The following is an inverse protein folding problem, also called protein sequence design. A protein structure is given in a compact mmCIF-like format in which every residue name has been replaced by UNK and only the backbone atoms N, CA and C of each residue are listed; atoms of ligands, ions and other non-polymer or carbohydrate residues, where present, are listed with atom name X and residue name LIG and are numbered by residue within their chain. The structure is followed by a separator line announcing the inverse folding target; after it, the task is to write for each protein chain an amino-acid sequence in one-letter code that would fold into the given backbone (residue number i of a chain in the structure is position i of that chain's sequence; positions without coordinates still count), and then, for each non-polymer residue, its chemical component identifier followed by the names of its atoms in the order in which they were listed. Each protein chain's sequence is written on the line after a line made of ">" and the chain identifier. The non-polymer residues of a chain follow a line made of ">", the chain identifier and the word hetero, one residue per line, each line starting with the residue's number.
data_IF_745403515834
#
_entry.id   IF_745403515834
#
_cell.length_a   1.000
_cell.length_b   1.000
_cell.length_c   1.000
_cell.angle_alpha   90.00
_cell.angle_beta   90.00
_cell.angle_gamma   90.00
#
_symmetry.space_group_name_H-M   'P 1'
#
loop_
_entity.id
_entity.type
_entity.pdbx_description
1 polymer ?
#
# COMPACT_ATOMS: atom_id res chain seq x y z
N UNK A 1 -21.31 -18.66 -29.25
CA UNK A 1 -20.37 -19.42 -28.14
C UNK A 1 -21.26 -19.82 -27.35
N UNK A 2 -20.66 -21.37 -27.41
CA UNK A 2 -21.10 -22.44 -26.34
C UNK A 2 -21.07 -21.72 -24.76
N UNK A 3 -21.74 -21.84 -24.05
CA UNK A 3 -21.77 -21.31 -22.53
C UNK A 3 -20.89 -22.33 -21.83
N UNK A 4 -20.26 -22.45 -20.96
CA UNK A 4 -19.54 -23.47 -20.24
C UNK A 4 -20.68 -23.77 -19.48
N UNK A 5 -21.70 -22.80 -18.91
CA UNK A 5 -23.02 -23.36 -18.34
C UNK A 5 -24.02 -24.75 -19.29
N UNK A 6 -23.93 -24.36 -19.76
CA UNK A 6 -24.55 -25.25 -20.98
C UNK A 6 -23.65 -26.58 -21.04
N UNK A 7 -22.49 -26.27 -21.12
CA UNK A 7 -21.73 -27.69 -21.67
C UNK A 7 -21.77 -28.57 -20.22
N UNK A 8 -21.82 -27.67 -18.59
CA UNK A 8 -22.25 -28.53 -17.60
C UNK A 8 -23.19 -29.14 -17.53
N UNK A 9 -24.01 -28.62 -18.02
CA UNK A 9 -25.70 -29.02 -17.81
C UNK A 9 -26.05 -30.54 -18.45
N UNK A 10 -25.30 -30.80 -19.65
CA UNK A 10 -25.76 -31.26 -20.94
C UNK A 10 -25.31 -32.76 -19.80
N UNK A 11 -24.32 -32.97 -19.01
CA UNK A 11 -24.37 -34.08 -18.09
C UNK A 11 -23.49 -33.75 -16.99
N UNK A 12 -24.37 -32.92 -15.97
CA UNK A 12 -24.32 -32.49 -14.78
C UNK A 12 -23.40 -33.92 -14.00
N UNK A 13 -24.17 -34.33 -13.83
CA UNK A 13 -24.33 -35.38 -12.77
C UNK A 13 -22.34 -36.33 -12.82
N UNK A 14 -22.00 -36.45 -14.04
CA UNK A 14 -20.92 -37.13 -14.57
C UNK A 14 -19.87 -36.07 -13.98
N UNK A 15 -20.27 -34.49 -14.55
CA UNK A 15 -19.53 -33.55 -14.17
C UNK A 15 -18.60 -33.22 -12.92
N UNK A 16 -20.14 -33.34 -12.38
CA UNK A 16 -20.17 -33.20 -10.33
C UNK A 16 -19.03 -34.19 -10.11
N UNK A 17 -19.54 -35.57 -10.34
CA UNK A 17 -18.58 -36.30 -9.79
C UNK A 17 -16.82 -36.20 -10.21
N UNK A 18 -16.57 -35.98 -11.23
CA UNK A 18 -15.69 -35.39 -11.62
C UNK A 18 -14.93 -34.61 -10.66
N UNK A 19 -15.68 -33.42 -10.91
CA UNK A 19 -15.08 -32.20 -10.08
C UNK A 19 -15.00 -32.43 -8.61
N UNK A 20 -16.13 -32.94 -7.97
CA UNK A 20 -15.52 -33.20 -6.80
C UNK A 20 -14.58 -33.96 -6.12
N UNK A 21 -13.83 -34.72 -6.96
CA UNK A 21 -13.02 -35.76 -6.92
C UNK A 21 -11.59 -35.02 -6.74
N UNK A 22 -11.58 -33.72 -7.48
CA UNK A 22 -10.48 -32.88 -7.17
C UNK A 22 -10.81 -31.55 -5.95
N UNK A 23 -11.88 -31.98 -4.73
CA UNK A 23 -11.89 -30.93 -3.82
C UNK A 23 -11.48 -31.87 -2.98
N UNK A 24 -10.84 -31.17 -1.62
CA UNK A 24 -11.23 -31.69 -0.05
C UNK A 24 -12.13 -31.45 0.50
N UNK A 25 -13.28 -32.25 0.76
CA UNK A 25 -13.77 -32.30 1.17
C UNK A 25 -13.72 -32.94 2.74
N UNK A 26 -12.71 -33.85 3.30
CA UNK A 26 -12.42 -34.41 4.33
C UNK A 26 -13.10 -34.56 6.03
N UNK A 27 -14.14 -34.17 6.32
CA UNK A 27 -14.45 -33.99 7.81
C UNK A 27 -14.49 -32.14 7.77
N UNK A 28 -14.98 -31.71 6.34
CA UNK A 28 -15.40 -30.33 6.45
C UNK A 28 -16.76 -30.17 6.99
N UNK A 29 -17.02 -29.23 7.59
CA UNK A 29 -18.46 -28.72 7.47
C UNK A 29 -18.51 -27.40 6.04
N UNK A 30 -19.77 -27.04 6.17
CA UNK A 30 -20.31 -26.11 5.67
C UNK A 30 -19.32 -24.47 5.62
N UNK A 31 -18.91 -24.43 6.91
CA UNK A 31 -18.15 -23.60 7.13
C UNK A 31 -16.96 -23.35 6.87
N UNK A 32 -16.45 -24.57 6.77
CA UNK A 32 -15.31 -24.47 6.05
C UNK A 32 -14.68 -24.13 4.50
N UNK A 33 -13.12 -24.22 4.29
CA UNK A 33 -13.00 -23.95 3.19
C UNK A 33 -12.91 -25.48 2.52
N UNK A 34 -13.76 -25.18 1.37
CA UNK A 34 -13.41 -26.84 0.73
C UNK A 34 -12.54 -26.60 -0.73
N UNK A 35 -11.10 -26.72 -0.28
CA UNK A 35 -9.93 -26.86 -0.84
C UNK A 35 -9.96 -27.51 -2.51
N UNK A 36 -9.32 -27.05 -3.36
CA UNK A 36 -8.81 -27.26 -4.55
C UNK A 36 -7.73 -28.19 -4.63
N UNK A 37 -7.73 -29.20 -5.07
CA UNK A 37 -6.50 -29.76 -5.10
C UNK A 37 -5.63 -30.00 -6.07
N UNK A 38 -6.14 -29.38 -7.47
CA UNK A 38 -5.63 -29.78 -8.83
C UNK A 38 -4.96 -28.46 -9.04
N UNK A 39 -4.91 -28.49 -10.62
CA UNK A 39 -3.90 -27.04 -11.11
C UNK A 39 -4.66 -25.45 -10.70
N UNK A 40 -3.37 -24.86 -10.36
CA UNK A 40 -3.82 -23.77 -9.81
C UNK A 40 -3.26 -22.31 -10.67
N UNK A 41 -3.56 -21.31 -10.72
CA UNK A 41 -2.73 -20.10 -11.64
C UNK A 41 -1.82 -19.79 -10.26
N UNK A 42 -0.68 -18.82 -10.79
CA UNK A 42 0.06 -17.93 -10.08
C UNK A 42 -0.90 -17.05 -9.13
N UNK A 43 -1.82 -16.83 -8.53
CA UNK A 43 -2.61 -16.04 -7.83
C UNK A 43 -3.18 -16.82 -6.57
N UNK A 44 -2.73 -18.49 -6.54
CA UNK A 44 -3.20 -19.25 -6.17
C UNK A 44 -4.91 -20.04 -6.43
N UNK A 45 -5.71 -19.33 -7.38
CA UNK A 45 -6.88 -19.36 -7.83
C UNK A 45 -7.04 -21.50 -8.80
N UNK A 46 -7.60 -21.76 -8.60
CA UNK A 46 -8.08 -23.17 -8.72
C UNK A 46 -8.74 -22.93 -10.23
N UNK A 47 -8.31 -24.06 -11.28
CA UNK A 47 -8.21 -23.71 -12.40
C UNK A 47 -9.10 -25.45 -13.07
N UNK A 48 -9.94 -25.70 -14.00
CA UNK A 48 -10.64 -26.72 -14.18
C UNK A 48 -10.21 -26.52 -15.94
N UNK A 49 -10.01 -27.55 -16.92
CA UNK A 49 -9.74 -27.54 -18.02
C UNK A 49 -10.97 -28.69 -18.64
N UNK A 50 -12.18 -27.75 -19.17
CA UNK A 50 -13.58 -28.46 -19.85
C UNK A 50 -13.35 -28.27 -21.21
N UNK A 51 -13.44 -29.55 -21.60
CA UNK A 51 -13.79 -29.44 -23.22
C UNK A 51 -15.01 -28.79 -23.36
N UNK A 52 -14.44 -28.23 -24.49
CA UNK A 52 -15.98 -26.87 -25.03
C UNK A 52 -16.41 -27.36 -26.25
N UNK A 53 -15.56 -28.42 -27.25
CA UNK A 53 -15.58 -29.20 -29.15
C UNK A 53 -15.01 -30.47 -29.06
N UNK A 54 -15.01 -30.95 -29.87
CA UNK A 54 -14.32 -31.93 -29.81
C UNK A 54 -12.98 -31.37 -30.60
N UNK A 55 -11.81 -32.01 -29.86
CA UNK A 55 -10.05 -31.36 -29.49
C UNK A 55 -10.29 -30.40 -28.66
N UNK A 56 -11.06 -29.49 -28.50
CA UNK A 56 -10.60 -27.92 -27.58
C UNK A 56 -11.15 -28.13 -26.82
N UNK A 57 -10.04 -27.48 -25.91
CA UNK A 57 -10.52 -27.68 -24.07
C UNK A 57 -10.38 -26.16 -24.03
N UNK A 58 -10.68 -25.30 -23.07
CA UNK A 58 -10.80 -24.48 -22.02
C UNK A 58 -10.76 -24.55 -21.18
N UNK A 59 -9.87 -23.22 -20.06
CA UNK A 59 -9.72 -23.60 -18.53
C UNK A 59 -10.65 -22.52 -18.14
N UNK A 60 -11.26 -23.27 -16.96
CA UNK A 60 -12.61 -21.91 -16.02
C UNK A 60 -11.47 -21.91 -14.45
N UNK A 61 -11.72 -20.66 -13.92
CA UNK A 61 -12.11 -20.67 -12.52
C UNK A 61 -12.28 -22.10 -11.53
N UNK A 62 -12.26 -22.85 -11.11
CA UNK A 62 -12.96 -23.87 -10.26
C UNK A 62 -13.67 -23.04 -9.38
N UNK A 63 -13.66 -22.12 -8.67
CA UNK A 63 -14.61 -21.25 -7.94
C UNK A 63 -15.86 -20.95 -8.86
N UNK A 64 -15.45 -20.82 -9.68
CA UNK A 64 -16.73 -20.15 -10.94
C UNK A 64 -17.66 -21.36 -10.88
N UNK A 65 -16.84 -22.68 -11.66
CA UNK A 65 -17.89 -23.39 -11.56
C UNK A 65 -18.44 -24.03 -10.73
N UNK A 66 -17.98 -24.46 -9.58
CA UNK A 66 -18.71 -24.44 -8.60
C UNK A 66 -20.09 -23.69 -7.88
N UNK A 67 -20.15 -22.35 -7.81
CA UNK A 67 -20.86 -21.28 -8.14
C UNK A 67 -21.95 -21.87 -9.05
N UNK A 68 -21.65 -22.37 -10.24
CA UNK A 68 -22.45 -22.75 -11.45
C UNK A 68 -22.95 -24.24 -11.12
N UNK A 69 -22.89 -24.85 -10.41
CA UNK A 69 -23.36 -26.29 -10.12
C UNK A 69 -24.50 -26.00 -8.99
N UNK A 70 -23.89 -24.76 -7.93
CA UNK A 70 -25.15 -24.70 -7.24
C UNK A 70 -26.04 -24.02 -6.94
N UNK A 71 -25.47 -22.83 -7.69
CA UNK A 71 -26.47 -21.25 -8.06
C UNK A 71 -26.78 -20.87 -8.85
N UNK A 72 -26.22 -21.92 -10.53
CA UNK A 72 -26.76 -21.92 -11.95
C UNK A 72 -25.82 -20.63 -12.92
N UNK A 73 -26.44 -20.15 -13.71
CA UNK A 73 -25.68 -19.56 -14.73
C UNK A 73 -24.81 -17.93 -14.20
N UNK A 74 -23.87 -17.73 -14.60
CA UNK A 74 -23.21 -16.10 -13.65
C UNK A 74 -24.01 -15.48 -15.29
N UNK A 75 -24.04 -14.47 -14.61
CA UNK A 75 -24.82 -13.74 -15.99
C UNK A 75 -23.99 -12.19 -15.99
N UNK A 76 -23.68 -11.43 -17.20
CA UNK A 76 -23.18 -10.33 -17.70
C UNK A 76 -21.26 -10.64 -17.23
N UNK A 77 -20.81 -9.55 -16.84
CA UNK A 77 -19.59 -9.17 -16.00
C UNK A 77 -19.43 -9.79 -14.95
N UNK A 78 -20.23 -10.22 -14.09
CA UNK A 78 -20.36 -10.22 -12.94
C UNK A 78 -19.14 -11.37 -12.43
N UNK A 79 -18.77 -11.12 -11.48
CA UNK A 79 -17.20 -11.81 -10.84
C UNK A 79 -17.44 -12.57 -9.68
N UNK A 80 -17.06 -14.31 -9.52
CA UNK A 80 -17.47 -14.57 -8.12
C UNK A 80 -16.51 -14.48 -7.59
N UNK A 81 -16.76 -14.11 -5.77
CA UNK A 81 -15.88 -13.57 -5.32
C UNK A 81 -16.23 -14.46 -3.82
N UNK A 82 -14.35 -14.26 -3.23
CA UNK A 82 -14.65 -15.04 -1.83
C UNK A 82 -14.75 -14.53 -0.05
N UNK A 83 -15.75 -14.67 0.42
CA UNK A 83 -15.99 -14.03 1.32
C UNK A 83 -14.66 -14.87 2.33
N UNK A 84 -13.66 -15.85 2.56
CA UNK A 84 -13.26 -16.47 3.35
C UNK A 84 -11.86 -15.95 3.12
N UNK A 85 -11.00 -15.66 1.80
CA UNK A 85 -10.34 -14.80 1.39
C UNK A 85 -9.27 -16.08 0.95
N UNK A 86 -9.55 -17.05 0.85
CA UNK A 86 -8.71 -18.46 0.49
C UNK A 86 -8.99 -18.67 -1.19
N UNK A 87 -8.16 -18.31 -2.29
CA UNK A 87 -8.22 -18.65 -3.41
C UNK A 87 -8.50 -20.15 -4.10
N UNK A 88 -8.15 -20.85 -3.49
CA UNK A 88 -8.34 -21.99 -3.66
C UNK A 88 -9.51 -22.60 -3.08
N UNK A 89 -10.81 -22.27 -2.32
CA UNK A 89 -11.60 -22.33 -2.23
C UNK A 89 -12.86 -22.46 -2.99
N UNK A 90 -13.59 -23.65 -2.77
CA UNK A 90 -14.63 -23.86 -4.12
C UNK A 90 -16.03 -24.03 -2.97
N UNK A 91 -15.98 -23.94 -1.82
CA UNK A 91 -17.32 -24.01 -1.18
C UNK A 91 -18.41 -23.18 -1.42
N UNK A 92 -19.31 -23.50 -2.28
CA UNK A 92 -20.57 -22.28 -2.80
C UNK A 92 -20.87 -21.66 -1.45
N UNK A 93 -20.68 -21.66 -0.30
CA UNK A 93 -20.97 -21.01 0.70
C UNK A 93 -20.73 -19.61 1.50
N UNK A 94 -18.91 -19.68 0.46
CA UNK A 94 -18.19 -19.20 0.32
C UNK A 94 -17.80 -18.13 -0.25
N UNK A 95 -18.51 -18.51 -1.21
CA UNK A 95 -18.31 -17.65 -3.17
C UNK A 95 -19.88 -16.94 -3.37
N UNK A 96 -19.94 -15.54 -3.75
CA UNK A 96 -21.33 -15.16 -3.98
C UNK A 96 -20.70 -13.97 -5.15
N UNK A 97 -22.02 -13.48 -6.06
CA UNK A 97 -21.49 -12.75 -7.23
C UNK A 97 -21.27 -11.48 -6.89
N UNK A 98 -20.64 -10.91 -6.80
CA UNK A 98 -20.02 -9.26 -7.10
C UNK A 98 -19.45 -8.89 -8.40
N UNK A 99 -19.19 -7.52 -8.80
CA UNK A 99 -18.85 -6.44 -9.59
C UNK A 99 -17.05 -6.43 -9.36
N UNK A 100 -16.44 -6.06 -10.41
CA UNK A 100 -15.53 -5.55 -10.40
C UNK A 100 -14.74 -4.23 -8.96
N UNK A 101 -15.65 -3.85 -8.67
CA UNK A 101 -15.85 -2.12 -7.73
C UNK A 101 -15.93 -3.41 -6.84
N UNK A 102 -17.04 -4.32 -6.61
CA UNK A 102 -17.37 -4.80 -5.08
C UNK A 102 -15.83 -5.69 -4.46
N UNK A 103 -15.29 -6.45 -5.32
CA UNK A 103 -14.03 -6.59 -5.05
C UNK A 103 -12.49 -5.62 -4.87
N UNK A 104 -12.92 -4.57 -5.52
CA UNK A 104 -11.63 -3.53 -5.07
C UNK A 104 -12.16 -3.26 -3.31
N UNK A 105 -13.50 -2.85 -3.59
CA UNK A 105 -13.83 -2.12 -2.21
C UNK A 105 -13.51 -3.17 -1.15
N UNK A 106 -13.68 -4.66 -1.17
CA UNK A 106 -13.48 -5.84 -0.27
C UNK A 106 -11.83 -5.80 0.28
N UNK A 107 -11.12 -5.65 -1.15
CA UNK A 107 -9.82 -5.84 -0.72
C UNK A 107 -9.48 -4.35 0.06
N UNK A 108 -10.12 -3.02 -0.04
CA UNK A 108 -9.55 -2.23 0.74
C UNK A 108 -10.18 -2.57 2.15
N UNK A 109 -11.55 -2.61 2.45
CA UNK A 109 -11.57 -2.86 3.77
C UNK A 109 -11.00 -3.62 4.66
N UNK A 110 -10.64 -4.92 3.72
CA UNK A 110 -9.42 -6.19 4.20
C UNK A 110 -8.27 -5.52 4.35
N UNK A 111 -7.75 -4.35 4.02
CA UNK A 111 -6.63 -3.87 4.09
C UNK A 111 -4.91 -4.63 2.97
N UNK A 112 -6.03 -5.67 1.92
CA UNK A 112 -5.26 -6.19 1.58
C UNK A 112 -5.03 -5.56 0.13
N UNK A 113 -4.26 -4.17 -0.25
CA UNK A 113 -3.90 -3.50 -1.10
C UNK A 113 -2.43 -3.77 -0.88
N UNK A 114 -1.75 -3.95 -2.13
CA UNK A 114 -0.38 -3.70 -2.08
C UNK A 114 -0.28 -2.12 -1.79
N UNK A 115 1.27 -2.02 -0.55
CA UNK A 115 1.72 -1.04 -0.21
C UNK A 115 3.21 -1.08 -0.59
N UNK A 116 3.63 -1.09 -2.89
CA UNK A 116 4.72 -1.55 -2.51
C UNK A 116 5.22 -0.24 -2.34
N UNK A 117 7.16 -0.64 -1.90
CA UNK A 117 7.58 0.47 -0.81
C UNK A 117 8.91 0.84 -2.23
N UNK A 118 9.33 1.76 -1.49
CA UNK A 118 11.01 1.92 -2.04
C UNK A 118 11.06 1.65 -3.67
N UNK A 119 11.93 1.08 -4.32
CA UNK A 119 12.01 0.58 -5.43
C UNK A 119 10.86 -0.45 -6.19
N UNK A 120 10.41 -1.04 -5.33
CA UNK A 120 8.87 -1.93 -5.74
C UNK A 120 7.55 -0.58 -6.21
N UNK A 121 7.81 0.73 -5.65
CA UNK A 121 6.81 2.03 -5.64
C UNK A 121 7.25 2.03 -7.05
N UNK A 122 6.01 1.69 -8.06
CA UNK A 122 6.18 2.25 -9.97
C UNK A 122 6.45 3.92 -10.20
N UNK A 123 6.11 4.73 -8.96
CA UNK A 123 7.10 6.18 -9.07
C UNK A 123 8.32 6.48 -8.17
N UNK A 124 9.31 5.65 -8.11
CA UNK A 124 10.19 5.64 -7.14
C UNK A 124 11.56 6.18 -8.11
N UNK A 125 11.75 6.96 -7.76
CA UNK A 125 12.66 8.10 -8.50
C UNK A 125 14.25 7.56 -7.86
N UNK A 126 14.46 7.15 -7.15
CA UNK A 126 15.96 6.52 -6.24
C UNK A 126 15.84 5.29 -5.92
N UNK A 127 16.86 4.35 -6.13
CA UNK A 127 17.09 3.15 -5.48
C UNK A 127 17.77 3.05 -4.44
N UNK A 128 18.04 1.67 -3.28
CA UNK A 128 19.06 1.68 -2.27
C UNK A 128 19.86 2.37 -2.28
N UNK A 129 20.82 2.60 -3.09
CA UNK A 129 22.15 2.92 -3.48
C UNK A 129 22.10 4.37 -3.17
N UNK A 130 21.40 4.80 -3.84
CA UNK A 130 20.86 6.47 -3.67
C UNK A 130 20.49 6.80 -2.43
N UNK A 131 20.02 6.22 -1.67
CA UNK A 131 19.30 6.31 -0.28
C UNK A 131 20.33 6.34 0.79
N UNK A 132 21.43 5.23 0.94
CA UNK A 132 22.68 4.65 1.29
C UNK A 132 23.43 6.08 1.42
N UNK A 133 23.83 6.94 0.11
CA UNK A 133 24.74 7.52 -0.16
C UNK A 133 23.96 9.15 0.26
N UNK A 134 22.22 9.32 -0.13
CA UNK A 134 21.82 10.35 0.06
C UNK A 134 22.19 10.47 2.14
N UNK A 135 21.75 9.53 3.00
CA UNK A 135 21.92 9.41 4.03
C UNK A 135 23.34 9.81 5.07
N UNK A 136 24.49 9.12 4.03
CA UNK A 136 25.79 9.38 4.38
C UNK A 136 26.25 11.17 3.98
N UNK A 137 25.62 11.88 2.75
CA UNK A 137 25.94 13.01 2.76
C UNK A 137 25.27 14.05 3.46
N UNK A 138 23.57 13.37 3.91
CA UNK A 138 23.27 14.08 4.94
C UNK A 138 23.78 14.64 6.32
N UNK A 139 24.36 13.25 7.14
CA UNK A 139 25.16 12.91 7.98
C UNK A 139 26.56 14.16 8.26
N UNK A 140 27.28 14.34 7.13
CA UNK A 140 28.18 15.52 7.01
C UNK A 140 27.53 16.62 7.34
N UNK A 141 27.57 17.38 8.08
CA UNK A 141 26.99 18.76 8.31
C UNK A 141 27.32 19.70 7.37
N UNK A 142 28.74 19.85 6.98
CA UNK A 142 29.38 20.86 6.01
C UNK A 142 28.56 20.78 4.37
N UNK A 143 28.12 19.84 4.48
CA UNK A 143 27.38 19.41 2.85
C UNK A 143 25.90 20.22 2.94
N UNK A 144 25.75 21.37 2.50
CA UNK A 144 24.48 21.73 2.32
C UNK A 144 22.96 20.84 1.60
N UNK A 145 22.05 20.89 2.09
CA UNK A 145 20.91 20.64 1.45
C UNK A 145 20.55 20.36 0.06
N UNK A 146 20.93 21.43 -0.20
CA UNK A 146 20.51 21.90 -1.34
C UNK A 146 21.29 21.32 -2.54
N UNK A 147 22.94 21.02 -2.40
CA UNK A 147 23.43 20.44 -3.01
C UNK A 147 23.29 18.81 -3.07
N UNK A 148 22.66 18.53 -2.46
CA UNK A 148 22.08 16.87 -2.15
C UNK A 148 20.94 16.89 -2.84
N UNK A 149 20.29 17.75 -2.93
CA UNK A 149 18.47 17.96 -3.50
C UNK A 149 18.81 18.03 -5.39
N UNK A 150 19.93 18.90 -5.89
CA UNK A 150 20.30 19.06 -6.79
C UNK A 150 20.96 17.72 -7.73
N UNK A 151 21.90 16.82 -7.00
CA UNK A 151 22.48 15.92 -7.20
C UNK A 151 21.22 14.82 -7.67
N UNK A 152 20.38 14.73 -6.85
CA UNK A 152 19.55 13.93 -6.66
C UNK A 152 18.53 14.05 -7.33
N UNK A 153 18.01 15.41 -8.04
CA UNK A 153 16.97 15.86 -8.80
C UNK A 153 15.66 15.60 -7.60
N UNK A 154 15.81 15.61 -6.39
CA UNK A 154 14.83 15.78 -5.49
C UNK A 154 14.55 17.15 -4.54
N UNK A 155 13.72 16.99 -3.68
CA UNK A 155 12.86 18.67 -3.06
C UNK A 155 14.11 18.03 -1.97
N UNK A 156 14.33 19.09 -0.72
CA UNK A 156 14.84 19.62 0.30
C UNK A 156 14.27 18.44 1.11
N UNK A 157 12.96 18.38 1.62
CA UNK A 157 11.69 17.86 2.12
C UNK A 157 12.10 16.35 2.17
N UNK A 158 12.46 15.84 0.35
CA UNK A 158 12.42 14.18 0.64
C UNK A 158 13.84 14.18 0.41
N UNK A 159 15.16 14.68 0.57
CA UNK A 159 16.02 14.33 1.24
C UNK A 159 16.05 14.05 2.81
N UNK A 160 15.62 15.15 3.66
CA UNK A 160 15.42 14.93 5.06
C UNK A 160 14.67 13.87 5.01
N UNK A 161 13.30 13.77 4.62
CA UNK A 161 12.55 12.36 5.45
C UNK A 161 13.41 11.30 4.80
N UNK A 162 13.76 10.95 3.70
CA UNK A 162 14.53 9.74 3.26
C UNK A 162 15.89 9.83 4.54
N UNK A 163 16.72 11.13 4.77
CA UNK A 163 17.84 10.89 5.68
C UNK A 163 17.53 10.25 7.23
N UNK A 164 16.47 11.05 7.82
CA UNK A 164 15.83 10.85 8.59
C UNK A 164 15.17 9.24 9.10
N UNK A 165 14.78 8.45 7.49
CA UNK A 165 14.14 7.30 7.50
C UNK A 165 12.60 7.46 7.92
N UNK A 166 12.10 8.81 7.66
CA UNK A 166 10.70 8.91 7.68
C UNK A 166 9.83 8.47 5.89
N UNK A 167 10.99 8.33 5.08
CA UNK A 167 11.09 7.54 4.39
C UNK A 167 11.95 6.87 3.99
N UNK A 168 11.80 5.45 3.43
CA UNK A 168 12.85 4.48 3.53
C UNK A 168 13.32 4.01 4.61
N UNK A 169 12.42 3.55 5.73
CA UNK A 169 12.29 3.59 7.24
C UNK A 169 13.56 1.99 7.43
N UNK A 170 12.75 1.03 6.34
CA UNK A 170 13.19 -0.27 6.00
C UNK A 170 15.17 -0.32 5.38
N UNK A 171 15.37 0.44 4.86
CA UNK A 171 17.08 0.37 4.80
C UNK A 171 17.37 0.90 6.22
N UNK A 172 19.04 0.77 6.13
CA UNK A 172 19.46 0.89 7.60
C UNK A 172 20.35 2.43 7.62
N UNK A 173 20.80 2.86 8.71
CA UNK A 173 21.44 4.44 8.33
C UNK A 173 20.76 5.29 8.47
N UNK A 174 19.72 5.18 9.15
CA UNK A 174 18.75 6.75 9.38
C UNK A 174 19.75 7.53 10.14
N UNK A 175 19.84 9.01 9.96
CA UNK A 175 20.18 10.02 10.39
C UNK A 175 19.41 10.69 11.32
N UNK A 176 19.71 11.31 12.97
CA UNK A 176 18.96 12.19 13.07
C UNK A 176 19.06 13.27 12.56
N UNK A 177 17.99 14.12 12.89
CA UNK A 177 17.38 15.30 11.51
C UNK A 177 18.67 16.53 12.62
N UNK A 178 18.64 17.19 11.55
CA UNK A 178 19.61 18.60 12.22
C UNK A 178 18.91 19.16 12.48
N UNK A 179 19.35 20.13 13.73
CA UNK A 179 19.09 20.64 14.66
C UNK A 179 18.24 22.77 13.36
N UNK A 180 17.10 22.78 14.11
CA UNK A 180 16.86 23.99 13.56
C UNK A 180 17.13 24.80 14.82
N UNK A 181 17.40 25.92 13.76
CA UNK A 181 18.70 26.94 14.99
C UNK A 181 17.52 28.03 15.95
N UNK A 182 16.22 27.62 16.28
CA UNK A 182 15.11 27.75 16.03
C UNK A 182 14.18 26.99 16.91
N UNK A 183 14.30 26.54 18.47
CA UNK A 183 13.08 25.67 19.13
C UNK A 183 12.39 26.93 19.57
N UNK A 184 11.26 26.35 20.14
CA UNK A 184 10.14 26.85 20.89
C UNK A 184 10.68 27.66 22.25
N UNK A 185 11.73 27.06 22.61
CA UNK A 185 12.53 27.96 23.99
C UNK A 185 12.96 28.96 23.68
N UNK A 186 13.60 28.53 22.51
CA UNK A 186 14.47 30.46 21.51
C UNK A 186 13.36 31.32 21.07
N UNK A 187 12.10 30.70 20.66
CA UNK A 187 11.04 31.58 20.49
C UNK A 187 10.99 32.52 21.52
N UNK A 188 10.59 31.60 22.83
CA UNK A 188 9.78 32.19 23.72
C UNK A 188 10.83 33.26 24.42
N UNK A 189 12.17 32.79 24.47
CA UNK A 189 13.04 33.73 24.84
C UNK A 189 13.32 34.84 24.47
N UNK A 190 13.32 34.97 22.68
CA UNK A 190 12.75 35.93 21.68
C UNK A 190 12.12 36.80 22.17
N UNK A 191 10.61 36.17 22.17
CA UNK A 191 9.47 37.02 23.03
C UNK A 191 9.24 37.93 24.48
N UNK A 192 10.05 36.94 25.05
CA UNK A 192 10.37 38.05 26.11
C UNK A 192 11.26 38.68 26.48
N UNK A 193 12.51 38.78 25.65
CA UNK A 193 13.65 40.05 25.52
C UNK A 193 13.16 40.95 25.21
N UNK A 194 11.90 40.79 23.72
CA UNK A 194 11.13 41.73 22.63
C UNK A 194 10.46 42.79 23.79
N UNK A 195 9.50 41.75 24.45
CA UNK A 195 8.63 42.38 25.61
C UNK A 195 8.90 43.67 26.49
N UNK A 196 10.63 43.45 26.71
CA UNK A 196 10.97 44.39 27.98
C UNK A 196 11.12 45.69 27.44
N UNK A 197 10.74 45.89 25.73
CA UNK A 197 10.99 46.92 25.18
C UNK A 197 12.24 47.82 25.10
N UNK A 198 13.33 47.22 25.51
CA UNK A 198 15.17 47.54 25.74
C UNK A 198 15.66 47.16 24.86
N UNK A 199 15.01 45.38 24.06
CA UNK A 199 16.01 45.57 22.55
C UNK A 199 15.36 45.65 21.57
N UNK A 200 16.12 46.23 20.43
CA UNK A 200 15.16 46.38 18.91
C UNK A 200 15.77 44.97 18.44
N UNK A 201 14.64 45.02 17.62
CA UNK A 201 14.64 43.77 16.49
C UNK A 201 16.27 43.04 15.32
N UNK A 202 17.22 44.52 15.58
CA UNK A 202 18.08 44.29 14.83
C UNK A 202 19.16 43.68 15.88
N UNK A 203 18.97 44.46 17.04
CA UNK A 203 19.67 43.14 18.01
C UNK A 203 19.80 42.23 18.20
N UNK A 204 18.07 41.69 18.70
CA UNK A 204 17.79 40.49 18.91
C UNK A 204 18.43 39.54 17.66
N UNK A 205 18.33 40.09 16.43
CA UNK A 205 18.71 39.36 15.17
C UNK A 205 20.59 39.09 15.08
N UNK A 206 20.95 39.70 15.55
CA UNK A 206 22.36 40.07 15.93
C UNK A 206 22.80 38.88 17.31
N UNK A 207 21.96 39.21 18.52
CA UNK A 207 22.38 38.28 19.73
C UNK A 207 22.03 36.75 19.00
N UNK A 208 21.09 36.28 18.60
CA UNK A 208 20.73 34.97 18.28
C UNK A 208 21.61 34.65 16.98
N UNK A 209 22.43 35.13 16.10
CA UNK A 209 22.63 35.30 14.81
C UNK A 209 21.38 34.45 14.13
N UNK A 210 20.01 34.95 13.62
CA UNK A 210 19.07 35.35 12.97
C UNK A 210 18.59 36.60 12.13
N UNK A 211 18.66 36.02 10.99
CA UNK A 211 17.96 37.45 10.21
C UNK A 211 16.52 38.37 10.79
N UNK A 212 16.64 39.51 10.53
CA UNK A 212 15.63 40.20 11.07
C UNK A 212 14.52 39.96 10.33
N UNK A 213 14.04 39.35 9.62
CA UNK A 213 13.07 38.39 8.90
C UNK A 213 12.40 37.56 10.05
N UNK A 214 13.38 36.78 10.23
CA UNK A 214 13.22 35.36 11.48
C UNK A 214 12.52 36.17 12.81
N UNK A 215 13.44 37.14 12.71
CA UNK A 215 13.13 37.41 14.44
C UNK A 215 11.81 37.99 14.24
N UNK A 216 11.57 38.78 13.51
CA UNK A 216 9.95 39.26 13.02
C UNK A 216 9.15 38.19 12.97
N UNK A 217 9.23 37.57 12.14
CA UNK A 217 8.10 35.99 12.12
C UNK A 217 7.90 35.54 13.86
N UNK A 218 8.71 34.95 14.12
CA UNK A 218 8.75 35.14 15.74
C UNK A 218 8.11 35.60 16.82
N UNK A 219 8.68 37.21 16.79
CA UNK A 219 7.93 38.16 17.79
C UNK A 219 6.21 38.11 17.08
N UNK A 220 6.00 38.43 15.74
CA UNK A 220 4.58 38.72 14.90
C UNK A 220 3.95 36.98 15.34
N UNK A 221 4.18 36.07 16.24
CA UNK A 221 3.57 34.73 16.52
C UNK A 221 3.54 34.42 14.46
N UNK A 222 3.77 34.45 13.50
CA UNK A 222 4.02 33.74 12.03
C UNK A 222 4.47 33.02 12.24
N UNK A 223 5.02 32.44 12.84
CA UNK A 223 6.04 31.12 12.94
C UNK A 223 6.19 30.64 14.75
N UNK A 224 6.01 29.40 14.90
CA UNK A 224 6.44 28.70 16.18
C UNK A 224 5.38 29.03 17.18
N UNK A 225 3.91 28.99 17.00
CA UNK A 225 2.86 28.44 17.80
C UNK A 225 2.67 27.76 18.49
N UNK A 226 3.01 27.69 20.29
CA UNK A 226 2.63 26.43 20.77
C UNK A 226 1.21 26.28 20.33
N UNK A 227 0.77 24.50 20.10
CA UNK A 227 -0.64 24.43 19.88
C UNK A 227 -1.15 24.57 21.24
N UNK A 228 -2.34 24.75 21.29
CA UNK A 228 -3.10 24.67 21.82
C UNK A 228 -3.56 23.17 22.14
N UNK A 229 -2.71 22.64 23.65
CA UNK A 229 -3.45 21.10 23.93
C UNK A 229 -4.67 21.22 24.40
#
# INVERSE_FOLDING_TARGET
>A
MIEVFDIINKDIENFKIRFWKLVDLKDKSDSDCWNWLSIKDKDGYGKIKIRIEKGKFKRFGAHRISYMIHNGKIEGDLCVLHSCDNPTCVNPNHLRLGTHQDNARDKKIRNRQPHPKGILHGGAKINVNDVIRIRSLYKNKNIKLISIAEEFNLTISTITNIATGKDWSHIPGKVKGRYRKINFEIAEEIRKLYATKQYTRKFLANKFNMTVTTITNVINNKEWLRKKT
#
